data_IF_373384941339
#
_entry.id   IF_373384941339
#
_cell.length_a   1.000
_cell.length_b   1.000
_cell.length_c   1.000
_cell.angle_alpha   90.00
_cell.angle_beta   90.00
_cell.angle_gamma   90.00
#
_symmetry.space_group_name_H-M   'P 1'
#
loop_
_entity.id
_entity.type
_entity.pdbx_description
1 polymer ?
#
# COMPACT_ATOMS: atom_id res chain seq x y z
N UNK A 1 -23.23 22.06 -56.76
CA UNK A 1 -24.59 21.45 -56.80
C UNK A 1 -24.35 20.02 -57.84
N UNK A 2 -25.22 19.19 -56.97
CA UNK A 2 -26.29 18.87 -56.68
C UNK A 2 -26.22 17.68 -56.00
N UNK A 3 -27.00 17.74 -54.74
CA UNK A 3 -27.23 16.01 -53.25
C UNK A 3 -28.03 15.13 -53.88
N UNK A 4 -28.38 13.70 -54.25
CA UNK A 4 -28.66 13.32 -52.98
C UNK A 4 -28.23 11.77 -52.77
N UNK A 5 -28.48 11.79 -51.58
CA UNK A 5 -28.88 10.40 -50.96
C UNK A 5 -30.03 9.63 -51.63
N UNK A 6 -30.19 8.16 -51.14
CA UNK A 6 -30.73 7.58 -50.44
C UNK A 6 -30.16 6.19 -49.78
N UNK A 7 -31.16 6.21 -48.46
CA UNK A 7 -30.61 4.91 -47.73
C UNK A 7 -31.28 4.12 -48.04
N UNK A 8 -30.94 2.67 -47.76
CA UNK A 8 -31.33 1.71 -46.98
C UNK A 8 -30.77 -0.07 -47.31
N UNK A 9 -30.09 -0.49 -46.45
CA UNK A 9 -30.68 -1.44 -46.02
C UNK A 9 -30.18 -2.68 -44.55
N UNK A 10 -31.49 -2.52 -44.11
CA UNK A 10 -31.58 -3.54 -42.86
C UNK A 10 -30.57 -4.38 -42.47
N UNK A 11 -29.76 -4.30 -40.78
CA UNK A 11 -29.65 -5.03 -40.16
C UNK A 11 -30.94 -4.58 -38.93
N UNK A 12 -31.98 -5.80 -38.72
CA UNK A 12 -32.78 -6.61 -37.74
C UNK A 12 -32.20 -6.72 -36.55
N UNK A 13 -32.35 -5.44 -35.71
CA UNK A 13 -32.70 -5.67 -34.29
C UNK A 13 -34.02 -6.47 -33.74
N UNK A 14 -33.46 -8.01 -33.38
CA UNK A 14 -34.28 -8.59 -32.48
C UNK A 14 -34.77 -7.71 -31.34
N UNK A 15 -35.91 -7.10 -31.07
CA UNK A 15 -36.40 -6.87 -29.87
C UNK A 15 -37.71 -7.78 -29.60
N UNK A 16 -37.01 -8.51 -28.08
CA UNK A 16 -38.16 -9.26 -27.49
C UNK A 16 -38.18 -8.11 -26.68
N UNK A 17 -39.66 -8.16 -25.85
CA UNK A 17 -40.21 -7.08 -24.94
C UNK A 17 -40.69 -7.87 -24.30
N UNK A 18 -40.37 -8.12 -22.63
CA UNK A 18 -41.49 -7.70 -21.56
C UNK A 18 -40.78 -7.60 -20.20
N UNK A 19 -42.09 -6.89 -19.60
CA UNK A 19 -41.91 -5.98 -18.46
C UNK A 19 -41.63 -6.41 -17.06
N UNK A 20 -40.78 -6.52 -16.41
CA UNK A 20 -41.56 -6.57 -14.72
C UNK A 20 -40.36 -5.64 -13.99
N UNK A 21 -41.01 -4.95 -12.90
CA UNK A 21 -39.97 -4.41 -12.18
C UNK A 21 -39.55 -5.11 -11.19
N UNK A 22 -38.27 -5.36 -10.75
CA UNK A 22 -37.79 -5.56 -9.02
C UNK A 22 -36.66 -5.06 -9.02
N UNK A 23 -36.97 -4.45 -7.59
CA UNK A 23 -35.81 -3.54 -7.64
C UNK A 23 -34.80 -4.71 -6.58
N UNK A 24 -33.65 -4.69 -7.43
CA UNK A 24 -33.09 -5.54 -6.57
C UNK A 24 -31.40 -4.75 -6.47
N UNK A 25 -31.74 -4.18 -5.33
CA UNK A 25 -30.10 -3.48 -4.71
C UNK A 25 -28.95 -4.72 -4.64
N UNK A 26 -28.48 -4.37 -5.77
CA UNK A 26 -27.25 -5.46 -5.82
C UNK A 26 -26.09 -4.65 -5.11
N UNK A 27 -25.75 -4.42 -3.92
CA UNK A 27 -25.22 -4.54 -3.15
C UNK A 27 -23.99 -5.21 -2.72
N UNK A 28 -23.24 -5.22 -4.64
CA UNK A 28 -21.48 -6.08 -4.00
C UNK A 28 -21.42 -5.37 -2.62
N UNK A 29 -21.23 -6.49 -2.05
CA UNK A 29 -20.64 -6.30 -0.40
C UNK A 29 -19.40 -6.83 -1.44
N UNK A 30 -18.35 -6.20 -1.73
CA UNK A 30 -16.79 -6.80 -1.83
C UNK A 30 -16.32 -7.34 -0.51
N UNK A 31 -16.80 -9.00 -0.79
CA UNK A 31 -16.39 -9.48 0.73
C UNK A 31 -15.18 -9.31 0.56
N UNK A 32 -14.19 -8.95 1.82
CA UNK A 32 -12.95 -8.24 1.85
C UNK A 32 -12.30 -10.09 2.10
N UNK A 33 -12.02 -10.13 0.40
CA UNK A 33 -11.02 -11.61 0.04
C UNK A 33 -9.99 -11.46 1.67
N UNK A 34 -10.05 -11.91 2.55
CA UNK A 34 -8.54 -12.34 3.31
C UNK A 34 -7.92 -12.92 2.38
N UNK A 35 -6.74 -11.60 1.75
CA UNK A 35 -5.60 -11.79 0.80
C UNK A 35 -4.72 -13.45 1.65
N UNK A 36 -4.70 -14.22 0.97
CA UNK A 36 -3.86 -15.32 1.57
C UNK A 36 -2.66 -15.13 2.24
N UNK A 37 -2.29 -15.36 3.44
CA UNK A 37 -1.28 -14.90 4.41
C UNK A 37 -0.23 -15.32 3.41
N UNK A 38 0.22 -13.58 2.65
CA UNK A 38 1.25 -13.98 1.86
C UNK A 38 2.92 -14.21 2.75
N UNK A 39 3.47 -14.64 2.33
CA UNK A 39 5.13 -15.31 3.01
C UNK A 39 5.47 -13.86 2.71
N UNK A 40 5.82 -13.29 3.77
CA UNK A 40 7.11 -11.86 4.09
C UNK A 40 8.36 -12.07 3.00
N UNK A 41 8.45 -11.44 2.18
CA UNK A 41 9.21 -11.57 0.76
C UNK A 41 9.99 -10.46 0.72
N UNK A 42 11.65 -10.52 1.64
CA UNK A 42 12.73 -9.39 1.40
C UNK A 42 12.70 -8.34 0.13
N UNK A 43 12.88 -7.31 0.59
CA UNK A 43 13.11 -6.53 -0.68
C UNK A 43 12.77 -5.09 -0.84
N UNK A 44 13.19 -4.27 -1.90
CA UNK A 44 12.24 -2.70 -2.06
C UNK A 44 11.30 -2.76 -2.79
N UNK A 45 10.22 -1.57 -1.65
CA UNK A 45 9.13 -1.35 -2.04
C UNK A 45 8.91 0.16 -2.45
N UNK A 46 8.42 0.40 -3.30
CA UNK A 46 8.12 1.89 -3.55
C UNK A 46 6.27 1.96 -3.38
N UNK A 47 6.57 3.34 -2.04
CA UNK A 47 4.79 3.52 -1.15
C UNK A 47 4.79 4.69 -1.33
N UNK A 48 3.36 4.99 -1.33
CA UNK A 48 3.43 6.39 -1.54
C UNK A 48 2.35 6.85 -0.35
N UNK A 49 2.67 8.33 0.58
CA UNK A 49 1.86 8.52 1.87
C UNK A 49 1.39 9.98 1.51
N UNK A 50 -0.01 10.53 1.03
CA UNK A 50 -0.48 11.83 0.78
C UNK A 50 0.35 12.49 0.10
N UNK A 51 0.74 11.78 -1.10
CA UNK A 51 0.66 11.99 -2.47
C UNK A 51 2.74 12.29 -2.63
N UNK A 52 3.49 11.96 -1.62
CA UNK A 52 4.87 11.67 -1.87
C UNK A 52 5.03 10.24 -1.64
N UNK A 53 5.92 9.77 -2.31
CA UNK A 53 6.74 8.92 -2.98
C UNK A 53 7.95 8.23 -1.85
N UNK A 54 8.43 7.03 -1.40
CA UNK A 54 9.06 6.73 -0.56
C UNK A 54 10.04 5.40 -1.24
N UNK A 55 11.08 5.60 -0.54
CA UNK A 55 11.00 3.79 -1.08
C UNK A 55 11.41 2.80 0.14
N UNK A 56 11.02 2.13 0.76
CA UNK A 56 11.31 1.29 1.08
C UNK A 56 11.69 -0.21 1.69
N UNK A 57 13.32 -0.43 2.28
CA UNK A 57 13.79 -1.70 1.32
C UNK A 57 13.22 -2.41 3.08
N UNK A 58 13.20 -3.81 2.91
CA UNK A 58 12.76 -4.62 4.02
C UNK A 58 13.98 -5.97 3.80
N UNK A 59 14.85 -6.03 4.87
CA UNK A 59 15.58 -7.33 5.01
C UNK A 59 15.61 -7.83 6.51
N UNK A 60 16.15 -8.59 6.16
CA UNK A 60 16.85 -9.70 7.75
C UNK A 60 17.41 -8.77 8.16
N UNK A 61 17.37 -8.46 9.82
CA UNK A 61 18.16 -7.52 10.33
C UNK A 61 18.16 -7.97 11.69
N UNK A 62 18.96 -7.09 12.57
CA UNK A 62 18.96 -7.22 14.43
C UNK A 62 17.49 -7.04 14.55
N UNK A 63 17.23 -7.99 15.55
CA UNK A 63 15.72 -7.29 16.57
C UNK A 63 15.98 -5.64 16.36
N UNK A 64 14.69 -5.12 16.57
CA UNK A 64 14.54 -4.07 16.97
C UNK A 64 14.20 -4.27 18.47
N UNK A 65 13.82 -2.38 19.00
CA UNK A 65 13.70 -2.35 20.51
C UNK A 65 12.62 -1.65 20.95
N UNK A 66 11.73 -1.87 21.63
CA UNK A 66 10.31 -1.60 22.09
C UNK A 66 10.91 -0.91 23.52
N UNK A 67 9.46 0.23 24.08
CA UNK A 67 9.94 0.68 25.06
C UNK A 67 8.85 0.27 25.46
N UNK A 68 9.09 -0.58 27.00
CA UNK A 68 7.67 -0.79 28.49
C UNK A 68 8.11 -0.18 29.26
N UNK A 69 7.16 -0.21 30.26
CA UNK A 69 7.53 0.01 31.39
C UNK A 69 8.55 -0.39 32.16
N UNK A 70 8.80 -1.76 32.42
CA UNK A 70 10.04 -2.46 32.69
C UNK A 70 11.55 -1.85 31.82
N UNK A 71 11.42 -1.34 31.35
CA UNK A 71 12.43 -0.79 30.08
C UNK A 71 12.22 -1.20 28.73
N UNK A 72 13.66 -1.41 28.14
CA UNK A 72 13.70 -1.70 26.83
C UNK A 72 13.94 -2.98 26.72
N UNK A 73 12.96 -3.41 25.57
CA UNK A 73 12.73 -5.26 25.15
C UNK A 73 13.27 -5.30 23.88
N UNK A 74 13.77 -6.35 23.41
CA UNK A 74 14.06 -6.83 22.11
C UNK A 74 12.58 -7.03 21.15
N UNK A 75 12.58 -6.62 20.07
CA UNK A 75 11.58 -6.69 19.40
C UNK A 75 11.79 -7.73 18.15
N UNK A 76 11.75 -8.99 17.57
CA UNK A 76 12.12 -9.57 16.32
C UNK A 76 11.52 -9.20 15.54
N UNK A 77 11.99 -9.11 14.05
CA UNK A 77 11.21 -9.63 13.06
C UNK A 77 12.24 -8.55 11.75
N UNK A 78 12.05 -8.41 10.49
CA UNK A 78 12.51 -8.00 9.50
C UNK A 78 12.87 -6.20 10.11
N UNK A 79 13.64 -5.62 9.33
CA UNK A 79 14.16 -4.41 9.36
C UNK A 79 13.53 -3.44 8.25
N UNK A 80 12.93 -2.39 8.17
CA UNK A 80 12.53 -1.69 7.16
C UNK A 80 13.31 -0.47 7.54
N UNK A 81 13.97 0.29 6.02
CA UNK A 81 14.64 1.08 5.79
C UNK A 81 14.15 2.24 4.85
N UNK A 82 13.56 3.14 5.14
CA UNK A 82 12.27 4.35 4.55
C UNK A 82 13.48 5.72 3.99
N UNK A 83 13.64 5.71 2.93
CA UNK A 83 14.04 6.84 2.52
C UNK A 83 13.10 7.71 0.96
N UNK A 84 12.90 9.12 0.83
CA UNK A 84 12.85 9.79 -0.34
C UNK A 84 12.79 9.36 -1.22
N UNK A 85 11.50 8.96 -2.50
CA UNK A 85 11.74 8.63 -3.83
C UNK A 85 12.70 10.32 -4.10
N UNK A 86 13.24 9.81 -5.82
CA UNK A 86 14.28 10.73 -5.53
C UNK A 86 12.97 12.33 -6.01
N UNK A 87 13.70 13.32 -6.39
CA UNK A 87 13.22 14.63 -6.29
C UNK A 87 12.46 15.43 -5.40
N UNK A 88 11.95 14.34 -4.19
CA UNK A 88 11.46 15.12 -2.90
C UNK A 88 12.88 15.14 -1.76
N UNK A 89 13.30 16.62 -1.10
CA UNK A 89 14.20 17.06 -0.23
C UNK A 89 13.87 16.29 1.07
N UNK A 90 14.23 15.36 1.40
CA UNK A 90 14.65 14.56 2.67
C UNK A 90 13.33 14.31 3.85
N UNK A 91 13.23 13.03 4.27
CA UNK A 91 12.71 12.75 5.27
C UNK A 91 13.61 13.11 6.69
N UNK A 92 13.09 14.30 7.06
CA UNK A 92 13.57 15.08 8.02
C UNK A 92 13.74 14.64 9.51
N UNK A 93 14.78 14.51 10.09
CA UNK A 93 14.40 13.80 12.17
C UNK A 93 13.27 13.82 12.78
N UNK A 94 12.34 14.66 12.34
CA UNK A 94 11.47 14.98 12.80
C UNK A 94 10.28 14.47 12.11
N UNK A 95 10.31 13.55 11.47
CA UNK A 95 9.32 13.43 9.83
C UNK A 95 8.89 11.29 10.46
N UNK A 96 9.01 11.70 11.75
CA UNK A 96 9.09 9.60 12.21
C UNK A 96 7.36 9.50 11.90
N UNK A 97 6.51 9.93 11.96
CA UNK A 97 4.94 10.03 12.12
C UNK A 97 5.40 9.38 9.93
N UNK A 98 5.32 10.31 9.33
CA UNK A 98 5.39 9.89 7.78
C UNK A 98 6.17 8.91 7.56
N UNK A 99 7.19 8.42 8.21
CA UNK A 99 8.24 7.40 8.10
C UNK A 99 7.52 5.80 8.43
N UNK A 100 7.42 6.50 9.80
CA UNK A 100 6.00 5.18 9.93
C UNK A 100 4.62 4.46 9.09
N UNK A 101 4.08 5.41 8.75
CA UNK A 101 3.12 5.71 8.00
C UNK A 101 3.68 4.89 6.71
N UNK A 102 4.75 5.05 5.89
CA UNK A 102 5.68 4.15 4.81
C UNK A 102 6.01 3.11 5.74
N UNK A 103 6.81 3.09 5.87
CA UNK A 103 7.53 1.81 6.98
C UNK A 103 5.98 0.96 7.07
N UNK A 104 4.81 0.95 7.59
CA UNK A 104 3.36 0.19 7.55
C UNK A 104 3.05 -0.31 5.90
N UNK A 105 3.00 0.88 4.92
CA UNK A 105 2.59 0.69 4.09
C UNK A 105 3.81 -0.72 2.75
N UNK A 106 5.37 -0.06 3.31
CA UNK A 106 6.81 -1.28 2.60
C UNK A 106 6.19 -2.71 2.91
N UNK A 107 5.88 -2.74 4.53
CA UNK A 107 5.96 -3.98 5.21
C UNK A 107 4.78 -4.63 4.68
N UNK A 108 3.86 -3.94 4.84
CA UNK A 108 2.05 -4.62 3.83
C UNK A 108 2.63 -5.52 2.50
N UNK A 109 3.14 -4.33 1.62
CA UNK A 109 3.49 -4.84 0.06
C UNK A 109 4.50 -6.41 0.30
N UNK A 110 5.48 -6.31 1.22
CA UNK A 110 6.26 -7.06 1.59
C UNK A 110 5.56 -8.44 1.94
N UNK A 111 4.02 -8.26 1.98
CA UNK A 111 3.35 -9.43 2.87
C UNK A 111 3.18 -9.82 4.10
N UNK A 112 4.23 -8.73 4.93
CA UNK A 112 4.16 -8.85 6.35
C UNK A 112 3.36 -7.65 7.28
N UNK A 113 3.11 -7.87 8.26
CA UNK A 113 2.68 -6.90 8.80
C UNK A 113 3.67 -5.82 9.90
N UNK A 114 3.43 -4.36 10.04
CA UNK A 114 4.48 -3.54 10.49
C UNK A 114 4.20 -3.57 12.27
N UNK A 115 4.91 -3.86 12.65
CA UNK A 115 4.99 -3.55 14.65
C UNK A 115 4.80 -2.28 14.99
N UNK A 116 3.69 -1.70 15.20
CA UNK A 116 3.90 -0.34 15.97
C UNK A 116 4.18 -0.11 16.78
N UNK A 117 5.09 -0.65 18.03
CA UNK A 117 5.86 -1.01 18.68
C UNK A 117 7.36 -0.79 18.68
N UNK A 118 7.74 -0.87 17.93
CA UNK A 118 9.35 -0.87 17.10
C UNK A 118 9.52 0.70 16.99
N UNK A 119 10.67 0.96 17.65
CA UNK A 119 11.20 2.34 17.93
C UNK A 119 12.32 2.58 16.46
N UNK A 120 11.71 3.84 15.80
CA UNK A 120 12.73 4.32 14.46
C UNK A 120 13.81 5.18 14.78
N UNK A 121 14.56 5.03 13.93
CA UNK A 121 16.48 5.96 14.47
C UNK A 121 16.28 6.56 12.87
N UNK A 122 16.43 7.72 12.83
CA UNK A 122 16.90 8.65 11.48
C UNK A 122 18.52 8.28 11.76
N UNK A 123 18.81 8.06 10.55
CA UNK A 123 20.39 8.02 10.00
C UNK A 123 21.13 9.38 9.45
N UNK A 124 22.06 9.32 9.35
CA UNK A 124 23.17 10.42 9.02
C UNK A 124 22.81 10.28 7.31
N UNK A 125 22.17 9.58 6.65
CA UNK A 125 21.97 9.67 5.04
C UNK A 125 20.37 9.82 5.19
N UNK A 126 19.71 10.16 5.87
CA UNK A 126 18.10 10.45 5.64
C UNK A 126 17.26 9.47 5.96
N UNK A 127 17.58 8.86 5.95
CA UNK A 127 16.75 7.24 6.18
C UNK A 127 16.32 6.90 7.54
N UNK A 128 14.61 6.49 7.21
CA UNK A 128 14.26 5.92 8.67
C UNK A 128 15.06 4.47 8.62
N UNK A 129 15.19 3.99 9.76
CA UNK A 129 15.44 2.52 10.31
C UNK A 129 14.41 2.09 11.43
N UNK A 130 13.52 1.17 10.95
CA UNK A 130 12.84 0.68 11.98
C UNK A 130 13.16 -1.05 12.38
N UNK A 131 14.14 -1.78 12.92
CA UNK A 131 14.57 -2.93 13.50
C UNK A 131 12.95 -3.70 13.74
N UNK A 132 13.23 -4.42 13.59
CA UNK A 132 12.04 -5.87 14.32
C UNK A 132 10.71 -4.92 13.52
N UNK A 133 10.52 -4.25 12.96
CA UNK A 133 9.66 -3.57 11.96
C UNK A 133 8.53 -4.41 11.24
N UNK A 134 8.79 -4.78 10.50
CA UNK A 134 8.32 -6.38 9.90
C UNK A 134 8.12 -7.48 10.26
N UNK A 135 7.08 -7.77 10.41
CA UNK A 135 6.88 -9.74 10.31
C UNK A 135 5.39 -10.68 10.12
#
# INVERSE_FOLDING_TARGET
MTRPAPLSETARARCLPAAAAAVLLSGCVAGGTAAPLSRLVPGEYQVSVGGDAFWGDVRPGAPGIELTAGGARPVPGHEIRIRPYAGFSGLGGDAGALAKKAARLACQEAGGRFNETAIGAHDRAGAWIFRGGCA
#
